data_IF_975972304276
#
_entry.id   IF_975972304276
#
_cell.length_a   1.000
_cell.length_b   1.000
_cell.length_c   1.000
_cell.angle_alpha   90.00
_cell.angle_beta   90.00
_cell.angle_gamma   90.00
#
_symmetry.space_group_name_H-M   'P 1'
#
loop_
_entity.id
_entity.type
_entity.pdbx_description
1 polymer ?
#
# COMPACT_ATOMS: atom_id res chain seq x y z
N UNK A 1 -33.44 -8.32 -30.24
CA UNK A 1 -32.68 -8.35 -28.84
C UNK A 1 -31.82 -8.46 -29.02
N UNK A 2 -30.82 -7.69 -29.67
CA UNK A 2 -29.21 -7.82 -29.42
C UNK A 2 -28.43 -7.55 -27.57
N UNK A 3 -28.97 -8.24 -26.90
CA UNK A 3 -28.26 -8.34 -25.63
C UNK A 3 -26.91 -8.00 -25.74
N UNK A 4 -26.28 -6.48 -25.71
CA UNK A 4 -25.06 -5.93 -25.74
C UNK A 4 -24.67 -6.60 -24.41
N UNK A 5 -23.80 -7.55 -23.79
CA UNK A 5 -23.23 -7.74 -22.58
C UNK A 5 -21.96 -6.82 -21.95
N UNK A 6 -21.92 -6.39 -21.47
CA UNK A 6 -21.38 -5.15 -21.21
C UNK A 6 -20.19 -6.00 -19.89
N UNK A 7 -19.13 -5.60 -20.89
CA UNK A 7 -17.91 -5.55 -20.60
C UNK A 7 -17.61 -5.30 -19.12
N UNK A 8 -17.39 -5.37 -18.17
CA UNK A 8 -17.46 -4.84 -17.32
C UNK A 8 -15.48 -4.92 -16.91
N UNK A 9 -15.19 -3.50 -17.40
CA UNK A 9 -13.58 -3.40 -17.43
C UNK A 9 -13.07 -3.59 -15.95
N UNK A 10 -12.60 -3.91 -15.52
CA UNK A 10 -12.26 -4.67 -13.92
C UNK A 10 -10.55 -3.54 -14.16
N UNK A 11 -11.07 -2.34 -13.98
CA UNK A 11 -10.05 -1.38 -13.52
C UNK A 11 -9.02 -1.73 -12.45
N UNK A 12 -8.10 -2.33 -12.72
CA UNK A 12 -6.42 -2.32 -12.08
C UNK A 12 -6.20 -1.25 -10.84
N UNK A 13 -6.89 -1.14 -9.84
CA UNK A 13 -6.40 -0.42 -8.57
C UNK A 13 -5.44 -1.33 -8.14
N UNK A 14 -4.04 -0.97 -9.03
CA UNK A 14 -3.00 -1.32 -8.35
C UNK A 14 -2.71 -0.47 -6.94
N UNK A 15 -1.74 -0.87 -6.03
CA UNK A 15 -1.15 -0.58 -4.97
C UNK A 15 -0.25 0.67 -5.39
N UNK A 16 0.40 0.82 -4.60
CA UNK A 16 2.29 2.08 -4.73
C UNK A 16 2.46 0.93 -5.92
N UNK A 17 2.91 1.12 -7.11
CA UNK A 17 3.39 0.77 -7.98
C UNK A 17 4.43 -0.11 -7.78
N UNK A 18 5.11 -1.40 -8.56
CA UNK A 18 6.00 -2.44 -8.11
C UNK A 18 7.27 -1.80 -7.21
N UNK A 19 7.52 -0.42 -7.77
CA UNK A 19 8.88 0.37 -7.29
C UNK A 19 8.31 0.83 -5.77
N UNK A 20 7.40 1.48 -5.55
CA UNK A 20 7.08 1.79 -4.29
C UNK A 20 6.86 0.93 -3.25
N UNK A 21 6.20 -0.70 -3.33
CA UNK A 21 6.41 -1.79 -3.05
C UNK A 21 7.55 -2.37 -2.47
N UNK A 22 8.55 -2.27 -3.58
CA UNK A 22 10.32 -2.31 -3.86
C UNK A 22 10.40 -1.56 -2.63
N UNK A 23 10.25 -0.16 -2.60
CA UNK A 23 11.04 0.63 -1.23
C UNK A 23 10.41 0.49 -0.09
N UNK A 24 9.06 -0.28 0.48
CA UNK A 24 9.05 -0.13 1.67
C UNK A 24 9.41 -2.03 1.68
N UNK A 25 9.64 -2.90 1.22
CA UNK A 25 10.14 -3.69 1.06
C UNK A 25 11.85 -4.04 1.89
N UNK A 26 12.29 -3.22 0.85
CA UNK A 26 13.64 -3.00 1.25
C UNK A 26 13.89 -2.12 2.61
N UNK A 27 13.58 -0.99 3.14
CA UNK A 27 13.23 -0.44 4.00
C UNK A 27 12.87 -1.28 5.33
N UNK A 28 11.92 -2.07 5.24
CA UNK A 28 11.60 -3.12 6.25
C UNK A 28 12.72 -3.85 6.51
N UNK A 29 13.64 -4.18 5.14
CA UNK A 29 14.46 -5.43 5.46
C UNK A 29 15.86 -4.73 6.59
N UNK A 30 15.96 -3.32 6.36
CA UNK A 30 17.08 -2.72 6.91
C UNK A 30 16.62 -2.95 8.38
N UNK A 31 15.12 -2.82 8.91
CA UNK A 31 14.77 -2.34 10.51
C UNK A 31 14.13 -4.50 10.93
N UNK A 32 14.57 -5.22 10.07
CA UNK A 32 14.05 -6.71 10.69
C UNK A 32 15.26 -6.69 11.76
N UNK A 33 15.03 -7.64 12.85
CA UNK A 33 15.99 -8.25 13.46
C UNK A 33 16.60 -9.22 13.29
N UNK A 34 17.65 -9.46 13.35
CA UNK A 34 18.68 -10.42 12.81
C UNK A 34 17.89 -11.98 12.72
N UNK A 35 17.37 -12.67 13.72
CA UNK A 35 16.32 -13.16 13.54
C UNK A 35 15.31 -13.65 13.01
N UNK A 36 14.03 -12.48 12.68
CA UNK A 36 13.51 -12.34 12.13
C UNK A 36 14.00 -12.58 10.22
N UNK A 37 14.64 -12.02 10.58
CA UNK A 37 15.35 -11.86 8.51
C UNK A 37 16.43 -12.68 8.50
N UNK A 38 16.46 -14.03 9.50
CA UNK A 38 16.83 -15.16 9.21
C UNK A 38 15.90 -16.03 8.73
N UNK A 39 14.87 -16.23 9.68
CA UNK A 39 13.63 -16.70 9.50
C UNK A 39 12.85 -16.51 8.16
N UNK A 40 12.66 -15.74 7.82
CA UNK A 40 11.91 -14.64 6.49
C UNK A 40 12.26 -15.15 5.45
N UNK A 41 13.69 -15.23 5.69
CA UNK A 41 14.64 -15.54 4.33
C UNK A 41 14.66 -17.24 4.12
N UNK A 42 14.65 -18.16 4.92
CA UNK A 42 14.06 -19.43 4.80
C UNK A 42 12.60 -19.51 4.09
N UNK A 43 11.54 -18.85 4.90
CA UNK A 43 10.40 -18.80 4.74
C UNK A 43 9.98 -18.96 2.56
N UNK A 44 11.09 -17.49 2.57
CA UNK A 44 10.36 -17.33 1.27
C UNK A 44 11.58 -17.47 0.17
N UNK A 45 12.67 -18.50 1.04
CA UNK A 45 13.47 -19.54 -0.01
C UNK A 45 14.17 -18.54 -1.03
N UNK A 46 15.32 -17.59 0.03
CA UNK A 46 16.15 -16.87 -0.37
C UNK A 46 15.34 -15.62 -0.88
N UNK A 47 13.40 -15.23 -1.53
CA UNK A 47 13.44 -14.33 -2.54
C UNK A 47 13.62 -13.14 -0.80
N UNK A 48 14.02 -11.87 -1.83
CA UNK A 48 13.95 -10.69 -1.60
C UNK A 48 12.39 -10.58 -0.90
N UNK A 49 12.40 -9.83 0.30
CA UNK A 49 10.71 -8.74 0.75
C UNK A 49 10.81 -7.85 0.20
N UNK A 50 11.83 -7.15 -0.73
CA UNK A 50 11.25 -6.10 -1.70
C UNK A 50 10.83 -6.60 -3.06
N UNK A 51 11.29 -7.80 -3.77
CA UNK A 51 10.23 -8.71 -4.80
C UNK A 51 8.97 -9.49 -3.95
N UNK A 52 8.91 -10.04 -3.18
CA UNK A 52 7.67 -10.56 -2.68
C UNK A 52 6.81 -9.67 -1.72
N UNK A 53 6.88 -8.05 -1.68
CA UNK A 53 5.88 -6.84 -1.73
C UNK A 53 5.19 -6.86 -2.70
N UNK A 54 5.36 -7.24 -4.07
CA UNK A 54 5.09 -7.19 -5.24
C UNK A 54 3.51 -8.58 -5.87
N UNK A 55 4.09 -9.12 -5.11
CA UNK A 55 3.37 -10.60 -5.18
C UNK A 55 1.42 -11.17 -5.56
N UNK A 56 1.04 -9.66 -4.33
CA UNK A 56 -0.44 -9.77 -4.61
C UNK A 56 -1.02 -9.03 -5.99
N UNK A 57 -0.29 -7.87 -6.08
CA UNK A 57 -0.64 -7.14 -7.92
C UNK A 57 -0.47 -8.42 -8.99
N UNK A 58 0.55 -9.11 -8.96
CA UNK A 58 0.81 -9.75 -9.78
C UNK A 58 -0.07 -11.26 -9.69
N UNK A 59 -0.43 -12.09 -8.26
CA UNK A 59 -1.41 -12.49 -8.86
C UNK A 59 -2.90 -12.44 -8.88
N UNK A 60 -2.91 -11.16 -9.22
CA UNK A 60 -4.45 -11.01 -9.70
C UNK A 60 -4.48 -10.49 -11.12
N UNK A 61 -3.55 -11.08 -11.76
CA UNK A 61 -3.77 -11.23 -13.00
C UNK A 61 -4.20 -13.15 -13.28
N UNK A 62 -4.47 -13.96 -12.94
CA UNK A 62 -4.60 -15.21 -11.84
C UNK A 62 -6.56 -14.68 -12.03
N UNK A 63 -6.98 -15.26 -12.27
CA UNK A 63 -8.97 -14.81 -12.64
C UNK A 63 -9.41 -15.38 -10.94
N UNK A 64 -8.66 -16.93 -10.75
CA UNK A 64 -9.04 -17.54 -9.51
C UNK A 64 -9.05 -16.46 -8.30
N UNK A 65 -7.97 -15.52 -8.28
CA UNK A 65 -7.62 -14.84 -7.50
C UNK A 65 -8.39 -12.85 -7.38
N UNK A 66 -9.84 -12.97 -8.36
CA UNK A 66 -10.54 -11.69 -8.57
C UNK A 66 -11.32 -11.13 -6.71
N UNK A 67 -11.22 -12.29 -6.16
CA UNK A 67 -12.18 -12.09 -5.02
C UNK A 67 -11.42 -11.06 -3.85
N UNK A 68 -10.19 -11.34 -4.25
CA UNK A 68 -8.79 -10.41 -3.01
C UNK A 68 -8.71 -8.55 -4.00
N UNK A 69 -9.41 -8.68 -4.67
CA UNK A 69 -9.40 -7.33 -5.09
C UNK A 69 -9.74 -5.97 -3.96
N UNK A 70 -10.53 -6.36 -3.65
CA UNK A 70 -11.14 -5.92 -1.86
C UNK A 70 -10.00 -5.51 -0.91
N UNK A 71 -9.08 -6.35 -1.17
CA UNK A 71 -8.74 -6.54 0.04
C UNK A 71 -7.23 -5.46 0.05
N UNK A 72 -7.12 -5.04 -1.37
CA UNK A 72 -5.76 -4.00 -1.07
C UNK A 72 -6.57 -2.34 -0.72
N UNK A 73 -7.46 -2.02 -0.70
CA UNK A 73 -8.49 -0.83 -0.15
C UNK A 73 -9.19 -0.88 0.96
N UNK A 74 -9.49 0.37 1.43
CA UNK A 74 -10.90 0.86 2.35
C UNK A 74 -11.13 1.78 1.69
N UNK A 75 -12.60 1.90 2.38
CA UNK A 75 -13.47 3.54 2.09
C UNK A 75 -13.79 3.92 3.23
N UNK A 76 -13.19 5.11 3.32
CA UNK A 76 -13.22 5.84 4.90
C UNK A 76 -14.27 7.18 4.35
N UNK A 77 -15.60 7.27 4.21
CA UNK A 77 -16.34 8.63 3.53
C UNK A 77 -15.32 9.87 4.59
N UNK A 78 -15.22 10.83 4.27
CA UNK A 78 -14.72 12.05 4.97
C UNK A 78 -15.13 12.47 6.17
N UNK A 79 -16.98 12.41 6.51
CA UNK A 79 -16.81 12.96 7.65
C UNK A 79 -17.08 11.67 9.07
N UNK A 80 -16.59 10.55 8.24
CA UNK A 80 -16.84 9.05 8.96
C UNK A 80 -15.66 8.55 9.60
N UNK A 81 -15.72 7.68 10.80
CA UNK A 81 -14.75 6.88 11.25
C UNK A 81 -14.48 5.38 10.73
N UNK A 82 -13.80 4.79 10.73
CA UNK A 82 -13.75 3.31 9.70
C UNK A 82 -14.92 2.26 10.54
N UNK A 83 -15.02 2.61 11.46
CA UNK A 83 -16.45 2.17 12.52
C UNK A 83 -17.44 2.12 11.95
N UNK A 84 -17.77 3.24 11.74
CA UNK A 84 -19.12 3.75 11.67
C UNK A 84 -19.34 3.61 9.83
N UNK A 85 -18.16 3.80 8.89
CA UNK A 85 -18.66 3.15 7.97
C UNK A 85 -18.34 1.97 7.47
N UNK A 86 -18.48 0.89 8.57
CA UNK A 86 -18.16 -0.42 8.29
C UNK A 86 -17.52 -1.28 7.48
N UNK A 87 -17.08 -2.49 7.87
CA UNK A 87 -16.64 -3.17 7.12
C UNK A 87 -17.31 -4.07 6.25
N UNK A 88 -16.83 -3.93 4.49
CA UNK A 88 -17.68 -4.99 3.28
C UNK A 88 -17.69 -6.15 3.80
N UNK A 89 -18.64 -6.95 2.99
CA UNK A 89 -19.04 -8.55 3.48
C UNK A 89 -17.79 -9.32 2.60
N UNK A 90 -17.06 -8.19 2.08
CA UNK A 90 -16.00 -9.07 1.18
C UNK A 90 -14.34 -8.62 1.53
N UNK A 91 -14.62 -8.06 2.45
CA UNK A 91 -13.34 -7.90 3.65
C UNK A 91 -12.73 -6.72 2.68
N UNK A 92 -12.02 -6.16 3.26
CA UNK A 92 -11.13 -4.80 3.03
C UNK A 92 -9.76 -4.76 3.29
N UNK A 93 -8.95 -3.70 3.23
CA UNK A 93 -7.21 -3.80 3.63
C UNK A 93 -7.29 -4.06 5.30
N UNK A 94 -8.04 -3.06 6.06
CA UNK A 94 -8.13 -3.26 7.14
C UNK A 94 -8.20 -4.57 8.23
N UNK A 95 -9.75 -5.33 7.01
CA UNK A 95 -9.88 -6.41 8.14
C UNK A 95 -8.82 -7.28 7.95
N UNK A 96 -8.33 -7.35 5.95
CA UNK A 96 -7.07 -8.47 6.35
C UNK A 96 -6.08 -8.54 6.61
N UNK A 97 -5.91 -6.70 7.04
CA UNK A 97 -3.99 -7.20 7.72
C UNK A 97 -4.59 -7.64 9.15
N UNK A 98 -5.73 -7.42 9.82
CA UNK A 98 -6.36 -7.40 11.04
C UNK A 98 -6.03 -8.80 11.69
N UNK A 99 -6.64 -9.81 10.35
CA UNK A 99 -6.75 -11.21 10.39
C UNK A 99 -5.51 -11.32 10.21
N UNK A 100 -4.92 -11.26 9.20
CA UNK A 100 -2.93 -12.09 9.63
C UNK A 100 -2.43 -11.58 10.15
N UNK A 101 -2.17 -10.75 11.06
CA UNK A 101 -1.60 -10.59 11.64
C UNK A 101 -1.92 -11.09 13.34
N UNK A 102 -3.18 -11.28 13.73
CA UNK A 102 -3.44 -11.65 14.63
C UNK A 102 -4.00 -13.36 14.70
N UNK A 103 -4.48 -13.96 13.58
CA UNK A 103 -4.45 -15.49 13.27
C UNK A 103 -3.16 -15.95 12.69
N UNK A 104 -2.19 -16.65 13.25
CA UNK A 104 -1.11 -17.23 12.70
C UNK A 104 -2.12 -18.56 11.34
N UNK A 105 -3.15 -19.03 11.85
CA UNK A 105 -3.80 -19.83 10.75
C UNK A 105 -3.93 -18.92 9.44
N UNK A 106 -4.27 -18.33 9.66
CA UNK A 106 -4.47 -17.06 8.95
C UNK A 106 -3.71 -17.17 7.79
N UNK A 107 -2.45 -17.21 7.86
CA UNK A 107 -1.16 -17.02 7.07
C UNK A 107 -0.64 -18.20 6.50
N UNK A 108 -1.61 -19.39 7.23
CA UNK A 108 -1.29 -20.91 6.38
C UNK A 108 -2.22 -21.78 5.84
N UNK A 109 -3.43 -21.43 5.29
CA UNK A 109 -4.24 -22.39 5.19
C UNK A 109 -3.85 -22.84 2.99
N UNK A 110 -4.48 -23.68 3.44
CA UNK A 110 -4.11 -24.10 1.57
C UNK A 110 -4.74 -23.48 0.25
N UNK A 111 -4.72 -23.16 -0.35
CA UNK A 111 -2.99 -23.28 -1.00
C UNK A 111 -2.27 -22.60 -0.54
N UNK A 112 -2.07 -22.04 0.42
CA UNK A 112 -1.40 -20.61 0.81
C UNK A 112 -0.77 -21.58 2.15
N UNK A 113 0.89 -20.93 2.10
CA UNK A 113 1.42 -21.27 3.46
C UNK A 113 2.10 -19.44 3.82
N UNK A 114 2.66 -20.07 5.01
CA UNK A 114 3.44 -18.86 5.67
C UNK A 114 4.12 -17.86 4.99
N UNK A 115 4.76 -18.03 3.96
CA UNK A 115 5.86 -17.63 2.77
C UNK A 115 4.15 -16.55 2.16
N UNK A 116 2.71 -17.24 1.86
CA UNK A 116 1.91 -16.22 1.11
C UNK A 116 1.63 -15.22 2.07
N UNK A 117 1.62 -15.61 3.16
CA UNK A 117 1.12 -14.77 4.44
C UNK A 117 2.17 -13.52 4.92
N UNK A 118 3.39 -13.95 4.62
CA UNK A 118 4.19 -12.65 4.95
C UNK A 118 4.01 -11.87 3.18
N UNK A 119 3.85 -12.09 2.42
CA UNK A 119 3.92 -11.75 1.22
C UNK A 119 2.67 -10.45 1.12
N UNK A 120 1.94 -10.90 1.38
CA UNK A 120 0.31 -10.25 1.66
C UNK A 120 0.57 -9.39 2.87
N UNK A 121 1.06 -9.44 3.84
CA UNK A 121 1.75 -8.66 4.86
C UNK A 121 2.08 -7.31 4.21
N UNK A 122 3.14 -7.70 3.58
CA UNK A 122 4.05 -6.90 2.77
C UNK A 122 4.12 -5.78 1.66
N UNK A 123 3.12 -6.11 1.04
CA UNK A 123 2.08 -5.68 0.47
C UNK A 123 0.64 -4.78 0.80
N UNK A 124 -0.32 -5.47 1.44
CA UNK A 124 -1.41 -4.45 2.07
C UNK A 124 -0.87 -3.65 3.27
N UNK A 125 0.05 -3.59 3.69
CA UNK A 125 0.79 -2.84 4.88
C UNK A 125 1.66 -1.39 3.53
N UNK A 126 2.71 -1.65 2.50
CA UNK A 126 2.05 -0.64 1.41
C UNK A 126 0.87 -0.11 1.58
N UNK A 127 -0.09 -0.85 0.75
CA UNK A 127 -1.61 -0.69 0.25
C UNK A 127 -1.65 0.68 1.79
N UNK A 128 -2.39 -0.10 2.66
CA UNK A 128 -2.89 1.07 3.66
C UNK A 128 -2.06 2.43 3.84
N UNK A 129 -0.80 2.25 3.60
CA UNK A 129 0.13 4.04 3.70
C UNK A 129 -0.22 4.68 2.48
N UNK A 130 -1.15 4.35 1.65
CA UNK A 130 -1.27 4.64 0.15
C UNK A 130 -2.70 5.73 0.56
N UNK A 131 -2.39 6.93 0.56
CA UNK A 131 -3.67 7.88 0.89
C UNK A 131 -4.86 7.90 0.27
N UNK A 132 -4.84 7.92 -1.34
CA UNK A 132 -5.55 7.54 -1.87
C UNK A 132 -6.37 5.77 -1.65
N UNK A 133 -5.56 4.80 -1.57
CA UNK A 133 -6.43 3.23 -1.02
C UNK A 133 -6.70 3.42 0.49
N UNK A 134 -7.09 4.80 1.21
CA UNK A 134 -8.30 4.67 1.79
C UNK A 134 -9.51 6.02 1.52
N UNK A 135 -9.76 5.61 0.38
CA UNK A 135 -10.81 5.84 -0.25
C UNK A 135 -12.20 6.92 0.17
N UNK A 136 -12.51 7.95 -0.08
CA UNK A 136 -14.01 8.45 0.05
C UNK A 136 -15.38 7.90 -0.21
N UNK A 137 -14.97 7.17 -0.87
CA UNK A 137 -16.09 6.07 -1.68
C UNK A 137 -16.95 7.00 -2.88
N UNK A 138 -16.25 8.22 -3.33
CA UNK A 138 -17.13 9.11 -4.52
C UNK A 138 -16.55 9.14 -5.67
N UNK A 139 -14.90 8.59 -5.91
CA UNK A 139 -13.79 8.51 -7.03
C UNK A 139 -13.04 7.48 -7.26
N UNK A 140 -13.81 6.65 -6.27
CA UNK A 140 -12.64 4.94 -6.39
C UNK A 140 -11.20 5.32 -5.77
N UNK A 141 -10.83 5.97 -4.74
CA UNK A 141 -10.15 6.81 -4.32
C UNK A 141 -8.97 7.21 -5.21
N UNK A 142 -9.48 8.42 -6.26
CA UNK A 142 -9.21 9.15 -7.20
C UNK A 142 -8.88 8.62 -8.59
N UNK A 143 -9.20 7.28 -8.79
CA UNK A 143 -9.48 7.18 -10.00
C UNK A 143 -10.04 7.75 -11.01
N UNK A 144 -11.17 8.04 -10.30
CA UNK A 144 -12.14 8.95 -11.46
C UNK A 144 -11.12 9.89 -11.59
N UNK A 145 -10.33 10.57 -10.82
CA UNK A 145 -10.32 11.61 -11.21
C UNK A 145 -8.99 12.65 -12.20
N UNK A 146 -9.28 11.60 -13.57
CA UNK A 146 -8.74 12.27 -14.61
C UNK A 146 -7.99 13.47 -14.77
N UNK A 147 -6.73 12.75 -14.87
CA UNK A 147 -5.50 14.39 -15.19
C UNK A 147 -4.66 14.21 -15.95
N UNK A 148 -3.44 15.29 -16.08
CA UNK A 148 -2.30 15.32 -17.38
C UNK A 148 -1.25 14.71 -15.98
N UNK A 149 -0.47 13.86 -15.76
CA UNK A 149 1.19 14.34 -15.17
C UNK A 149 2.00 14.37 -16.31
N UNK A 150 2.34 15.85 -16.67
CA UNK A 150 2.79 16.56 -17.49
C UNK A 150 1.99 16.54 -18.79
N UNK A 151 2.63 15.85 -19.55
CA UNK A 151 2.05 15.71 -20.97
C UNK A 151 1.28 14.66 -21.13
N UNK A 152 1.08 13.37 -20.11
CA UNK A 152 0.78 12.22 -20.04
C UNK A 152 -0.79 11.87 -19.39
N UNK A 153 -1.90 11.02 -20.15
CA UNK A 153 -3.01 11.48 -19.71
C UNK A 153 -2.87 10.17 -18.32
N UNK A 154 -3.66 10.17 -17.03
CA UNK A 154 -3.68 9.40 -15.94
C UNK A 154 -4.57 9.79 -15.23
N UNK A 155 -4.68 9.26 -13.95
CA UNK A 155 -5.46 9.93 -12.88
C UNK A 155 -4.84 10.31 -11.29
N UNK A 156 -5.21 10.55 -10.63
CA UNK A 156 -4.93 10.92 -9.04
C UNK A 156 -4.48 10.14 -8.67
N UNK A 157 -5.00 8.81 -8.67
CA UNK A 157 -4.46 7.89 -7.65
C UNK A 157 -3.14 6.83 -8.42
N UNK A 158 -2.91 6.80 -9.84
CA UNK A 158 -1.68 6.37 -10.72
C UNK A 158 -0.76 7.37 -10.41
N UNK A 159 -1.15 9.09 -10.08
CA UNK A 159 -0.44 10.09 -9.72
C UNK A 159 0.90 9.96 -8.78
N UNK A 160 -0.16 9.04 -7.38
CA UNK A 160 0.48 8.79 -6.07
C UNK A 160 1.14 7.58 -6.33
N UNK A 161 0.46 6.19 -6.54
CA UNK A 161 0.96 4.90 -6.55
C UNK A 161 2.31 5.31 -7.41
N UNK A 162 2.32 5.71 -8.65
CA UNK A 162 3.47 5.51 -9.63
C UNK A 162 4.27 6.74 -10.41
N UNK A 163 3.43 7.64 -10.44
CA UNK A 163 4.31 8.61 -11.58
C UNK A 163 4.97 9.21 -10.48
N UNK A 164 4.60 9.61 -9.51
CA UNK A 164 5.70 10.83 -8.37
C UNK A 164 6.66 10.08 -8.27
N UNK A 165 6.83 8.69 -7.74
CA UNK A 165 7.97 7.45 -7.65
C UNK A 165 9.21 7.86 -8.49
N UNK A 166 8.42 7.31 -9.71
CA UNK A 166 9.36 7.19 -11.11
C UNK A 166 9.94 8.44 -11.61
N UNK A 167 9.17 9.54 -11.70
CA UNK A 167 9.76 10.71 -11.34
C UNK A 167 10.91 11.13 -11.20
N UNK A 168 11.56 10.56 -9.72
CA UNK A 168 12.77 11.10 -9.05
C UNK A 168 14.09 9.82 -9.71
N UNK A 169 13.67 8.97 -10.47
CA UNK A 169 14.50 8.38 -11.68
C UNK A 169 15.50 7.34 -10.79
N UNK A 170 15.22 7.13 -9.78
CA UNK A 170 15.87 6.37 -8.49
C UNK A 170 15.36 4.60 -8.71
N UNK A 171 16.48 3.68 -8.68
CA UNK A 171 15.78 2.62 -8.06
C UNK A 171 15.71 2.27 -6.98
N UNK A 172 14.77 1.25 -6.94
CA UNK A 172 14.24 1.27 -5.88
C UNK A 172 15.34 0.99 -3.83
N UNK A 173 16.37 0.82 -5.06
CA UNK A 173 17.48 0.53 -3.90
C UNK A 173 18.04 1.83 -3.43
N UNK A 174 18.33 2.70 -4.08
CA UNK A 174 18.81 4.39 -3.77
C UNK A 174 17.54 4.86 -3.39
N UNK A 175 16.43 4.92 -3.55
CA UNK A 175 15.28 5.66 -3.09
C UNK A 175 15.07 4.87 -1.65
N UNK A 176 15.31 3.95 -1.39
CA UNK A 176 15.19 3.31 -0.10
C UNK A 176 16.28 4.07 0.83
N UNK A 177 17.48 3.45 -0.09
CA UNK A 177 19.02 4.55 1.25
C UNK A 177 18.55 5.64 0.89
N UNK A 178 17.88 6.25 0.27
CA UNK A 178 18.02 8.24 0.27
C UNK A 178 16.70 8.20 1.30
N UNK A 179 15.77 8.02 1.26
CA UNK A 179 14.51 8.51 2.43
C UNK A 179 14.76 7.65 3.71
N UNK A 180 15.12 6.70 4.06
CA UNK A 180 15.39 5.61 5.39
C UNK A 180 16.24 6.64 6.71
N UNK A 181 15.80 7.53 7.22
CA UNK A 181 16.00 8.56 8.08
C UNK A 181 15.73 8.71 9.27
N UNK A 182 14.61 7.86 9.24
CA UNK A 182 13.58 8.28 10.74
C UNK A 182 14.29 8.38 11.63
N UNK A 183 14.71 9.30 12.69
CA UNK A 183 15.00 9.23 14.53
C UNK A 183 14.29 7.92 14.86
N UNK A 184 15.67 7.27 15.89
CA UNK A 184 15.55 6.56 16.88
C UNK A 184 13.57 6.29 17.28
N UNK A 185 13.58 7.54 17.97
CA UNK A 185 11.95 8.11 18.49
C UNK A 185 10.89 7.84 17.48
N UNK A 186 11.10 8.48 16.23
CA UNK A 186 10.12 8.26 15.25
C UNK A 186 10.03 6.99 15.01
N UNK A 187 11.17 5.82 15.12
CA UNK A 187 11.07 4.36 14.28
C UNK A 187 9.84 3.91 15.41
N UNK A 188 10.24 4.26 17.64
CA UNK A 188 9.87 3.51 18.14
C UNK A 188 8.53 3.85 18.12
N UNK A 189 7.53 5.39 18.37
CA UNK A 189 6.51 5.69 17.91
C UNK A 189 5.98 4.71 16.49
N UNK A 190 6.09 4.84 15.41
CA UNK A 190 5.50 4.68 14.29
C UNK A 190 5.66 2.66 14.67
N UNK A 191 6.28 1.87 15.32
CA UNK A 191 6.02 0.64 15.40
C UNK A 191 5.01 0.55 16.10
N UNK A 192 4.84 1.20 17.46
CA UNK A 192 3.68 1.02 18.28
C UNK A 192 2.06 1.28 17.67
N UNK A 193 2.22 1.88 17.03
CA UNK A 193 0.66 2.35 16.14
C UNK A 193 0.02 1.13 15.75
N UNK A 194 -1.53 1.20 15.67
CA UNK A 194 -1.71 -0.15 14.70
C UNK A 194 -2.62 0.03 13.47
N UNK A 195 -3.38 -0.67 12.92
CA UNK A 195 -3.83 -0.53 11.39
C UNK A 195 -4.44 0.80 11.32
N UNK A 196 -5.51 1.13 12.61
CA UNK A 196 -6.51 2.00 12.42
C UNK A 196 -5.62 3.00 12.39
N UNK A 197 -4.72 3.33 12.96
CA UNK A 197 -3.92 5.00 12.84
C UNK A 197 -3.46 4.75 11.62
N UNK A 198 -2.96 3.73 11.10
CA UNK A 198 -2.16 3.65 9.37
C UNK A 198 -3.12 4.64 8.66
N UNK A 199 -4.63 3.93 9.02
CA UNK A 199 -5.65 4.19 7.78
C UNK A 199 -6.06 5.36 7.98
N UNK A 200 -6.33 6.31 9.36
CA UNK A 200 -6.44 7.56 9.91
C UNK A 200 -5.66 8.61 9.33
N UNK A 201 -4.17 7.99 9.29
CA UNK A 201 -3.14 9.18 8.68
C UNK A 201 -3.62 9.03 7.11
N UNK A 202 -3.42 8.04 6.54
CA UNK A 202 -4.04 8.26 4.85
C UNK A 202 -4.87 8.95 4.75
N UNK A 203 -6.24 8.72 5.46
CA UNK A 203 -7.42 9.50 5.83
C UNK A 203 -7.40 11.27 5.33
N UNK A 204 -5.83 11.40 6.79
CA UNK A 204 -6.15 12.77 7.10
C UNK A 204 -4.66 13.32 5.83
N UNK A 205 -3.87 13.14 5.05
CA UNK A 205 -3.15 13.32 4.00
C UNK A 205 -4.38 13.67 2.91
N UNK A 206 -5.42 12.60 2.32
CA UNK A 206 -6.78 12.97 1.55
C UNK A 206 -7.06 13.88 2.21
N UNK A 207 -7.71 14.11 3.23
CA UNK A 207 -8.02 15.56 3.43
C UNK A 207 -7.25 16.90 3.14
N UNK A 208 -6.08 16.47 3.75
CA UNK A 208 -4.91 17.31 3.49
C UNK A 208 -4.56 18.10 2.71
N UNK A 209 -5.59 18.13 0.88
CA UNK A 209 -5.23 18.83 0.08
C UNK A 209 -4.71 17.99 -1.09
N UNK A 210 -4.64 16.92 -1.24
CA UNK A 210 -3.86 16.22 -2.27
C UNK A 210 -5.08 15.79 -3.18
N UNK A 211 -6.37 15.89 -3.41
CA UNK A 211 -7.16 16.87 -4.63
C UNK A 211 -6.48 17.90 -4.96
N UNK A 212 -6.51 17.61 -6.55
CA UNK A 212 -5.98 19.54 -6.96
C UNK A 212 -7.48 19.98 -7.24
N UNK A 213 -7.07 21.27 -7.30
CA UNK A 213 -8.27 22.26 -7.41
C UNK A 213 -9.30 21.79 -9.07
N UNK A 214 -10.59 21.84 -9.32
CA UNK A 214 -11.29 20.87 -10.11
C UNK A 214 -11.14 21.61 -11.53
N UNK A 215 -10.48 22.81 -11.40
CA UNK A 215 -10.02 22.93 -12.54
C UNK A 215 -8.45 23.04 -13.24
N UNK A 216 -7.96 21.95 -12.35
CA UNK A 216 -6.69 21.64 -12.53
C UNK A 216 -6.55 20.27 -13.74
N UNK A 217 -5.76 20.53 -14.83
CA UNK A 217 -5.72 19.71 -15.69
C UNK A 217 -4.42 18.96 -15.99
N UNK A 218 -3.69 19.12 -15.47
CA UNK A 218 -2.41 18.53 -15.49
C UNK A 218 -1.61 19.23 -14.28
N UNK A 219 -0.88 17.97 -13.52
CA UNK A 219 -0.08 17.77 -12.57
C UNK A 219 1.14 17.85 -13.30
N UNK A 220 2.28 18.38 -12.16
CA UNK A 220 3.71 18.60 -12.59
C UNK A 220 4.65 18.21 -11.77
N UNK A 221 5.75 19.44 -11.62
CA UNK A 221 6.81 20.06 -10.53
C UNK A 221 6.11 20.46 -9.53
N UNK A 222 5.19 21.71 -9.41
CA UNK A 222 4.94 22.31 -8.32
C UNK A 222 4.18 21.53 -7.35
N UNK A 223 3.42 20.15 -8.19
CA UNK A 223 2.79 19.36 -7.14
C UNK A 223 3.45 18.18 -6.70
N UNK A 224 4.69 17.95 -7.64
CA UNK A 224 5.78 16.92 -7.02
C UNK A 224 6.47 17.80 -6.06
N UNK A 225 6.65 18.91 -5.61
CA UNK A 225 7.68 19.89 -5.09
C UNK A 225 6.61 19.96 -3.41
N UNK A 226 5.23 19.58 -3.55
CA UNK A 226 4.25 20.04 -2.50
C UNK A 226 4.25 18.80 -1.83
N UNK A 227 4.45 17.33 -2.73
CA UNK A 227 3.41 16.31 -1.81
C UNK A 227 4.44 15.17 -1.88
N UNK A 228 6.29 15.51 -2.39
CA UNK A 228 7.15 14.12 -2.18
C UNK A 228 7.48 13.91 -0.81
N UNK A 229 7.44 15.48 -0.21
CA UNK A 229 7.63 14.88 1.34
C UNK A 229 6.85 13.77 2.23
N UNK A 230 5.78 14.42 1.85
CA UNK A 230 4.52 13.19 2.33
C UNK A 230 4.25 11.90 1.92
N UNK A 231 4.69 11.86 0.30
CA UNK A 231 4.54 10.56 0.02
C UNK A 231 5.89 9.43 0.32
N UNK A 232 7.04 10.18 0.32
CA UNK A 232 8.48 9.65 0.90
C UNK A 232 8.18 8.98 2.49
N UNK A 233 7.52 10.39 3.33
CA UNK A 233 7.31 9.93 4.39
C UNK A 233 6.67 8.92 4.49
N UNK A 234 5.33 8.46 3.60
CA UNK A 234 4.79 7.17 3.54
C UNK A 234 5.28 5.79 3.55
N UNK A 235 6.16 5.93 2.40
CA UNK A 235 6.86 4.64 2.05
C UNK A 235 7.70 4.20 3.32
N UNK A 236 8.55 5.39 4.58
CA UNK A 236 9.43 5.11 5.00
C UNK A 236 8.40 4.45 6.39
N UNK A 237 7.38 4.83 6.50
CA UNK A 237 6.68 4.70 7.63
C UNK A 237 5.81 2.91 7.72
N UNK A 238 5.60 2.72 6.72
CA UNK A 238 5.23 1.41 5.80
C UNK A 238 6.55 0.41 6.26
N UNK A 239 7.86 0.92 5.54
CA UNK A 239 8.20 0.06 6.06
C UNK A 239 9.23 -0.13 7.30
N UNK A 240 8.87 0.50 7.92
CA UNK A 240 9.29 0.19 9.43
C UNK A 240 8.52 -0.06 10.09
N UNK A 241 6.85 0.10 9.86
CA UNK A 241 5.93 -0.50 10.33
C UNK A 241 5.33 -2.35 9.70
N UNK A 242 6.04 -2.23 8.57
CA UNK A 242 6.35 -3.49 8.29
C UNK A 242 7.51 -4.59 8.77
N UNK A 243 8.34 -3.74 8.81
CA UNK A 243 9.26 -4.87 10.16
C UNK A 243 9.13 -4.71 11.26
N UNK A 244 8.16 -3.83 11.83
CA UNK A 244 7.86 -4.25 13.78
C UNK A 244 6.93 -5.65 13.76
N UNK A 245 6.05 -5.45 12.50
CA UNK A 245 4.64 -6.29 12.29
C UNK A 245 5.67 -7.49 12.12
N UNK A 246 6.33 -7.93 11.74
CA UNK A 246 7.63 -9.03 11.32
C UNK A 246 8.07 -9.32 12.14
N UNK A 247 9.19 -8.58 12.91
CA UNK A 247 9.70 -8.90 14.16
C UNK A 247 9.14 -9.31 15.23
N UNK A 248 7.33 -9.09 15.92
CA UNK A 248 7.18 -9.43 16.41
C UNK A 248 5.97 -10.61 16.41
N UNK A 249 6.04 -10.92 15.06
CA UNK A 249 5.74 -12.23 14.78
C UNK A 249 6.35 -13.55 14.28
N UNK A 250 7.78 -13.13 14.34
CA UNK A 250 9.07 -14.35 14.22
C UNK A 250 9.31 -14.42 15.88
N UNK A 251 9.00 -13.17 16.70
CA UNK A 251 9.51 -13.44 18.54
C UNK A 251 10.79 -13.11 18.30
N UNK A 252 11.53 -12.56 17.64
CA UNK A 252 12.30 -11.53 17.76
C UNK A 252 12.68 -10.59 16.65
#
# INVERSE_FOLDING_TARGET
MVIMGGFLFSINVFAWGPTGHRIVGAIAERHLSPCAKEKIHDLLQGESRAMASTWMDNIKSDPSYRSWNPWHYCTIPDHQSYEEAGTPKQGDVIATLHRLMVDPNARKLAPWNEASGIKMLAHLIGDIHQPLHVGNGTDRGGNDWKIQWFSGSTNLHRVWDSDMIKHQALSYTEYADWIDRASEADVQSWQADDVLVWAQESKTIRLGGIYPDVDTKSLGYAYSYKHISTLNQRLLQAGIRLAAVLNRMYGC
#
